data_IF_906970770525
#
_entry.id   IF_906970770525
#
_cell.length_a   1.000
_cell.length_b   1.000
_cell.length_c   1.000
_cell.angle_alpha   90.00
_cell.angle_beta   90.00
_cell.angle_gamma   90.00
#
_symmetry.space_group_name_H-M   'P 1'
#
loop_
_entity.id
_entity.type
_entity.pdbx_description
1 polymer ?
#
# COMPACT_ATOMS: atom_id res chain seq x y z
N UNK A 1 -2.93 -5.67 -3.99
CA UNK A 1 -4.38 -5.15 -3.57
C UNK A 1 -5.43 -5.52 -4.58
N UNK A 2 -5.37 -5.17 -5.63
CA UNK A 2 -6.29 -5.47 -6.73
C UNK A 2 -6.62 -7.01 -6.27
N UNK A 3 -5.84 -7.63 -6.90
CA UNK A 3 -6.35 -9.36 -7.31
C UNK A 3 -6.84 -9.61 -5.64
N UNK A 4 -6.32 -9.26 -4.68
CA UNK A 4 -6.76 -10.17 -3.47
C UNK A 4 -8.02 -9.01 -3.27
N UNK A 5 -8.46 -8.24 -3.49
CA UNK A 5 -10.22 -7.40 -3.55
C UNK A 5 -11.19 -8.12 -4.43
N UNK A 6 -10.71 -8.45 -5.84
CA UNK A 6 -11.44 -9.07 -6.31
C UNK A 6 -11.55 -10.89 -6.25
N UNK A 7 -10.34 -11.71 -5.34
CA UNK A 7 -10.66 -12.70 -5.03
C UNK A 7 -11.46 -12.52 -3.51
N UNK A 8 -11.19 -11.89 -2.46
CA UNK A 8 -11.81 -12.34 -1.42
C UNK A 8 -12.86 -11.58 -1.45
N UNK A 9 -14.00 -12.64 -1.03
CA UNK A 9 -15.67 -12.44 -1.17
C UNK A 9 -15.97 -11.22 0.24
N UNK A 10 -15.14 -10.54 0.91
CA UNK A 10 -15.65 -9.58 1.44
C UNK A 10 -14.46 -8.92 0.99
N UNK A 11 -13.98 -8.88 0.17
CA UNK A 11 -12.73 -7.61 -0.48
C UNK A 11 -11.91 -6.86 0.10
N UNK A 12 -10.86 -6.52 0.00
CA UNK A 12 -9.08 -6.77 0.52
C UNK A 12 -8.82 -4.83 0.74
N UNK A 13 -8.71 -4.19 0.96
CA UNK A 13 -7.75 -3.07 1.79
C UNK A 13 -6.79 -3.02 2.51
N UNK A 14 -5.38 -2.78 2.12
CA UNK A 14 -4.23 -2.49 2.57
C UNK A 14 -4.13 -2.21 3.59
N UNK A 15 -4.88 -1.15 4.12
CA UNK A 15 -5.09 -0.55 5.39
C UNK A 15 -5.83 -1.25 6.68
N UNK A 16 -6.80 -1.81 6.17
CA UNK A 16 -7.62 -2.65 6.88
C UNK A 16 -6.88 -4.29 7.14
N UNK A 17 -5.94 -4.82 5.90
CA UNK A 17 -5.03 -5.65 6.42
C UNK A 17 -3.97 -5.31 7.61
N UNK A 18 -3.43 -4.09 7.35
CA UNK A 18 -2.56 -3.43 8.85
C UNK A 18 -2.74 -3.55 9.51
N UNK A 19 -4.31 -3.34 9.96
CA UNK A 19 -4.90 -3.10 11.49
C UNK A 19 -5.46 -4.47 11.84
N UNK A 20 -5.68 -5.29 10.56
CA UNK A 20 -5.69 -7.14 10.99
C UNK A 20 -4.42 -7.45 11.45
N UNK A 21 -3.42 -7.21 10.78
CA UNK A 21 -1.90 -7.66 11.49
C UNK A 21 -1.72 -7.38 12.89
N UNK A 22 -1.78 -5.97 13.21
CA UNK A 22 -1.50 -6.08 14.15
C UNK A 22 -2.41 -5.69 15.65
N UNK A 23 -3.91 -6.61 14.96
CA UNK A 23 -4.73 -6.65 16.08
C UNK A 23 -5.01 -8.23 16.65
N UNK A 24 -4.62 -8.62 15.28
CA UNK A 24 -5.30 -10.82 15.36
C UNK A 24 -3.50 -11.45 14.92
N UNK A 25 -2.92 -11.06 14.04
CA UNK A 25 -2.05 -11.72 13.33
C UNK A 25 -0.67 -11.29 13.95
N UNK A 26 0.01 -10.48 14.51
CA UNK A 26 1.29 -10.35 15.20
C UNK A 26 1.01 -11.37 16.58
N UNK A 27 2.59 -11.44 16.91
CA UNK A 27 3.00 -12.12 18.19
C UNK A 27 1.98 -13.29 18.49
N UNK A 28 1.87 -14.31 17.54
CA UNK A 28 1.62 -15.94 17.58
C UNK A 28 -0.10 -15.44 17.65
N UNK A 29 -0.42 -14.88 16.48
CA UNK A 29 -2.31 -14.75 16.98
C UNK A 29 -2.85 -13.91 18.10
N UNK A 30 -2.12 -12.98 18.82
CA UNK A 30 -2.18 -12.00 20.07
C UNK A 30 -3.00 -10.86 19.89
N UNK A 31 -2.06 -10.28 18.65
CA UNK A 31 -1.79 -8.84 18.79
C UNK A 31 -0.44 -8.14 19.20
N UNK A 32 -0.49 -6.97 19.01
CA UNK A 32 0.14 -6.13 19.34
C UNK A 32 -0.11 -5.25 20.28
N UNK A 33 -1.44 -5.34 21.10
CA UNK A 33 -2.00 -4.57 21.86
C UNK A 33 -1.68 -3.02 22.04
N UNK A 34 -1.99 -2.39 20.26
CA UNK A 34 -1.67 -1.07 20.32
C UNK A 34 -2.74 -0.31 20.89
N UNK A 35 -2.35 0.93 21.15
CA UNK A 35 -3.49 2.03 21.38
C UNK A 35 -4.50 2.41 20.40
N UNK A 36 -5.84 2.63 21.01
CA UNK A 36 -6.51 3.43 19.66
C UNK A 36 -5.98 3.92 18.86
N UNK A 37 -5.30 5.20 19.16
CA UNK A 37 -4.85 6.24 18.44
C UNK A 37 -3.93 5.98 17.33
N UNK A 38 -3.05 4.62 17.46
CA UNK A 38 -2.18 4.10 16.57
C UNK A 38 -2.85 3.69 15.89
N UNK A 39 -4.22 2.85 16.13
CA UNK A 39 -4.95 1.63 15.28
C UNK A 39 -5.71 2.66 14.47
N UNK A 40 -6.26 3.76 14.92
CA UNK A 40 -6.97 4.76 14.02
C UNK A 40 -5.85 5.49 12.75
N UNK A 41 -4.84 6.03 12.99
CA UNK A 41 -3.76 6.19 12.11
C UNK A 41 -3.53 4.92 11.03
N UNK A 42 -3.75 4.18 11.63
CA UNK A 42 -3.36 3.28 10.71
C UNK A 42 -4.49 2.66 9.91
N UNK A 43 -5.86 3.19 10.73
CA UNK A 43 -6.93 2.50 9.08
C UNK A 43 -7.21 3.65 8.36
N UNK A 44 -6.61 4.93 9.06
CA UNK A 44 -7.39 6.21 8.67
C UNK A 44 -6.51 6.74 7.40
N UNK A 45 -4.64 6.73 7.10
CA UNK A 45 -3.80 6.81 6.80
C UNK A 45 -4.06 6.86 5.08
N UNK A 46 -4.95 5.93 3.93
CA UNK A 46 -4.75 5.27 3.06
C UNK A 46 -6.27 5.79 2.84
N UNK A 47 -6.49 6.67 1.69
CA UNK A 47 -7.66 6.79 0.93
C UNK A 47 -7.22 7.67 -0.22
N UNK A 48 -7.23 6.64 -1.24
CA UNK A 48 -7.62 6.70 -2.82
C UNK A 48 -7.11 7.88 -3.42
N UNK A 49 -7.75 8.11 -4.44
CA UNK A 49 -7.66 9.54 -5.44
C UNK A 49 -8.86 10.23 -4.70
N UNK A 50 -8.69 11.56 -4.02
CA UNK A 50 -9.23 12.74 -4.02
C UNK A 50 -8.40 13.57 -2.61
N UNK A 51 -8.88 14.41 -2.03
CA UNK A 51 -8.27 15.38 -0.92
C UNK A 51 -7.11 14.75 -0.72
N UNK A 52 -6.25 15.44 -0.02
CA UNK A 52 -5.30 15.67 0.81
C UNK A 52 -5.51 15.42 2.35
N UNK A 53 -6.67 16.30 2.48
CA UNK A 53 -6.63 16.86 3.59
C UNK A 53 -8.38 17.29 3.58
N UNK A 54 -9.24 16.38 3.45
CA UNK A 54 -10.89 17.10 3.24
C UNK A 54 -11.09 17.33 4.49
N UNK A 55 -11.68 18.52 4.43
CA UNK A 55 -12.30 19.21 5.82
C UNK A 55 -13.54 18.33 6.54
N UNK A 56 -13.19 18.66 7.75
CA UNK A 56 -14.25 18.22 8.34
C UNK A 56 -15.08 16.75 8.28
N UNK A 57 -13.84 15.78 7.45
CA UNK A 57 -14.36 14.34 6.87
C UNK A 57 -13.86 13.40 7.95
N UNK A 58 -14.91 12.60 8.35
CA UNK A 58 -14.65 11.31 9.14
C UNK A 58 -13.89 10.43 8.22
N UNK A 59 -13.11 10.39 7.29
CA UNK A 59 -12.15 9.85 6.74
C UNK A 59 -10.52 10.09 7.38
N UNK A 60 -10.50 11.02 8.00
CA UNK A 60 -9.48 11.40 8.58
C UNK A 60 -9.28 10.65 9.45
N UNK A 61 -7.45 10.56 10.45
CA UNK A 61 -7.73 10.06 11.60
C UNK A 61 -7.99 10.89 12.69
N UNK A 62 -8.15 10.90 13.97
CA UNK A 62 -8.92 11.66 15.00
C UNK A 62 -8.20 12.43 15.49
N UNK A 63 -6.54 11.89 15.69
CA UNK A 63 -5.60 12.88 15.89
C UNK A 63 -4.50 13.58 15.20
N UNK A 64 -4.19 14.56 15.06
CA UNK A 64 -3.41 15.36 14.13
C UNK A 64 -2.23 14.82 13.81
N UNK A 65 -1.34 13.66 15.10
CA UNK A 65 -0.20 12.95 14.13
C UNK A 65 -0.91 11.58 13.34
N UNK A 66 -1.84 11.19 13.22
CA UNK A 66 -2.66 9.97 12.52
C UNK A 66 -3.17 11.11 10.95
N UNK A 67 -3.41 11.73 10.70
CA UNK A 67 -3.50 12.90 10.04
C UNK A 67 -2.29 13.17 9.26
N UNK A 68 -1.08 13.31 10.02
CA UNK A 68 -0.02 13.52 9.83
C UNK A 68 0.52 12.35 8.59
N UNK A 69 0.28 11.45 9.11
CA UNK A 69 0.74 10.05 8.51
C UNK A 69 0.24 9.77 7.12
N UNK A 70 -1.16 10.46 6.97
CA UNK A 70 -1.34 10.61 5.63
C UNK A 70 -0.84 11.02 4.69
N UNK A 71 -0.68 12.63 5.07
CA UNK A 71 -0.08 13.23 3.96
C UNK A 71 1.48 13.38 4.07
N UNK A 72 2.26 12.63 5.17
CA UNK A 72 3.56 11.63 4.75
C UNK A 72 3.43 10.74 3.82
N UNK A 73 2.66 9.78 4.02
CA UNK A 73 2.62 8.93 3.01
C UNK A 73 2.36 9.30 1.13
N UNK A 74 1.88 10.49 1.44
CA UNK A 74 1.41 10.88 0.29
C UNK A 74 2.66 11.28 -0.66
N UNK A 75 3.64 12.56 0.20
CA UNK A 75 4.41 13.22 -0.26
C UNK A 75 5.55 12.26 -0.20
N UNK A 76 5.96 10.80 0.43
CA UNK A 76 6.66 9.66 0.10
C UNK A 76 6.77 8.95 -1.17
N UNK A 77 5.44 8.85 -1.39
CA UNK A 77 5.21 7.84 -2.84
C UNK A 77 4.99 8.75 -3.75
N UNK A 78 4.95 9.65 -3.75
CA UNK A 78 4.70 10.54 -5.23
C UNK A 78 6.35 11.03 -5.21
N UNK A 79 7.21 10.89 -4.54
CA UNK A 79 8.47 11.23 -4.37
C UNK A 79 9.55 10.25 -5.16
N UNK A 80 9.39 9.05 -4.71
CA UNK A 80 9.87 7.99 -4.42
C UNK A 80 8.95 6.83 -5.62
N UNK A 81 8.22 7.43 -6.65
CA UNK A 81 7.63 6.65 -8.09
C UNK A 81 7.88 7.71 -9.40
N UNK A 82 8.10 8.67 -8.53
CA UNK A 82 9.09 9.46 -9.60
C UNK A 82 10.18 9.33 -9.89
N UNK A 83 11.32 9.64 -8.77
CA UNK A 83 12.42 8.86 -8.75
C UNK A 83 12.69 7.40 -9.19
N UNK A 84 11.66 6.25 -8.82
CA UNK A 84 11.88 5.25 -9.58
C UNK A 84 11.60 5.60 -11.31
N UNK A 85 10.85 6.09 -11.75
CA UNK A 85 9.90 6.50 -12.71
C UNK A 85 11.28 6.88 -13.91
N UNK A 86 12.41 7.62 -13.14
CA UNK A 86 13.22 8.33 -13.70
C UNK A 86 14.02 7.23 -14.12
N UNK A 87 14.88 6.81 -13.16
CA UNK A 87 15.39 5.60 -12.75
C UNK A 87 15.28 4.78 -13.59
N UNK A 88 13.92 4.04 -13.89
CA UNK A 88 14.14 2.73 -15.23
C UNK A 88 13.60 3.74 -16.77
N UNK A 89 13.73 4.75 -16.50
CA UNK A 89 13.99 5.71 -18.14
C UNK A 89 12.63 5.54 -18.34
N UNK A 90 11.41 5.42 -17.55
CA UNK A 90 10.11 5.59 -17.89
C UNK A 90 9.40 6.61 -18.43
N UNK A 91 10.30 7.69 -17.34
CA UNK A 91 10.15 8.95 -17.82
C UNK A 91 11.07 9.79 -17.95
N UNK A 92 11.47 10.99 -18.58
CA UNK A 92 12.56 11.84 -18.14
C UNK A 92 12.35 13.13 -17.36
N UNK A 93 13.50 13.73 -17.01
CA UNK A 93 13.71 14.89 -16.05
C UNK A 93 12.66 16.24 -16.96
N UNK A 94 13.16 15.99 -18.35
CA UNK A 94 12.00 16.93 -19.40
C UNK A 94 10.26 16.79 -19.12
N UNK A 95 10.04 15.69 -18.74
CA UNK A 95 8.74 15.18 -18.95
C UNK A 95 7.69 15.92 -17.97
N UNK A 96 8.30 15.88 -16.80
CA UNK A 96 7.42 16.74 -15.62
C UNK A 96 7.35 17.84 -15.66
N UNK A 97 6.08 18.91 -15.86
CA UNK A 97 5.74 20.00 -16.42
C UNK A 97 6.54 20.96 -15.60
N UNK A 98 7.16 21.68 -16.34
CA UNK A 98 7.99 23.06 -15.53
C UNK A 98 7.56 23.89 -14.76
N UNK A 99 6.12 24.28 -14.82
CA UNK A 99 5.54 24.99 -13.58
C UNK A 99 5.93 23.73 -12.02
N UNK A 100 5.16 22.67 -11.81
CA UNK A 100 5.59 21.64 -11.16
C UNK A 100 7.13 21.94 -10.38
N UNK A 101 8.34 21.53 -11.62
CA UNK A 101 9.54 21.56 -11.26
C UNK A 101 9.86 22.59 -10.61
N UNK A 102 9.40 24.16 -11.28
CA UNK A 102 9.42 25.47 -10.50
C UNK A 102 9.32 25.49 -8.91
N UNK A 103 8.26 25.26 -8.53
CA UNK A 103 7.67 24.57 -7.33
C UNK A 103 8.43 23.64 -6.08
N UNK A 104 8.41 22.43 -7.19
CA UNK A 104 9.02 21.38 -6.41
C UNK A 104 10.48 21.28 -6.41
N UNK A 105 11.32 21.51 -7.23
CA UNK A 105 12.84 21.32 -8.00
C UNK A 105 12.89 20.23 -8.03
N UNK A 106 14.01 19.97 -8.68
CA UNK A 106 14.86 18.89 -9.62
C UNK A 106 14.83 17.79 -8.72
N UNK A 107 15.85 17.65 -7.21
CA UNK A 107 15.65 16.59 -6.98
C UNK A 107 14.98 16.37 -5.75
N UNK A 108 14.80 14.87 -5.52
CA UNK A 108 14.21 14.40 -4.66
C UNK A 108 13.59 15.28 -3.48
N UNK A 109 15.47 15.12 -2.90
CA UNK A 109 14.99 16.28 -1.01
C UNK A 109 14.52 17.74 -1.28
N UNK A 110 14.70 18.33 -2.33
CA UNK A 110 14.12 19.73 -2.93
C UNK A 110 12.52 19.59 -2.80
N UNK A 111 11.98 18.64 -3.31
CA UNK A 111 10.77 17.97 -3.76
C UNK A 111 10.02 17.93 -2.21
N UNK A 112 10.87 17.13 -1.78
CA UNK A 112 10.38 16.51 -0.04
C UNK A 112 10.38 17.94 0.87
N UNK A 113 11.49 18.61 1.12
CA UNK A 113 11.36 19.91 1.58
C UNK A 113 10.40 20.50 0.82
N UNK A 114 10.16 21.06 0.06
CA UNK A 114 9.32 22.07 -0.35
C UNK A 114 7.79 21.91 0.17
N UNK A 115 7.19 20.77 0.08
CA UNK A 115 5.81 19.94 0.14
C UNK A 115 5.89 20.19 1.77
N UNK A 116 6.37 19.51 2.70
CA UNK A 116 6.76 19.35 4.09
C UNK A 116 6.89 21.00 4.51
N UNK A 117 7.88 21.82 4.12
CA UNK A 117 7.79 23.31 4.64
C UNK A 117 6.61 23.92 4.07
N UNK A 118 6.14 23.18 3.43
CA UNK A 118 4.59 24.68 2.44
C UNK A 118 3.31 23.99 3.75
N UNK A 119 3.43 22.57 4.15
CA UNK A 119 2.67 21.97 5.12
C UNK A 119 2.67 22.98 6.61
N UNK A 120 4.11 22.65 7.09
CA UNK A 120 4.08 23.30 8.53
C UNK A 120 4.17 24.89 7.99
N UNK A 121 4.70 25.26 7.15
CA UNK A 121 4.06 27.18 7.12
C UNK A 121 2.51 27.41 6.69
N UNK A 122 1.90 26.86 6.92
CA UNK A 122 0.62 27.33 6.42
C UNK A 122 -0.38 26.71 7.37
N UNK A 123 -0.04 25.63 8.32
CA UNK A 123 -0.60 24.80 9.46
C UNK A 123 -0.47 26.12 10.12
N UNK A 124 0.94 26.53 10.58
CA UNK A 124 1.45 27.49 11.87
C UNK A 124 0.93 29.04 11.88
N UNK A 125 0.62 28.69 10.27
CA UNK A 125 -0.15 30.47 9.84
C UNK A 125 -1.37 30.18 10.01
N UNK A 126 -2.16 28.83 9.63
CA UNK A 126 -3.88 29.17 9.87
C UNK A 126 -4.32 28.77 11.95
N UNK A 127 -2.98 28.54 12.02
CA UNK A 127 -3.04 27.83 13.95
C UNK A 127 -4.75 27.96 14.13
N UNK A 128 -5.31 27.45 13.80
CA UNK A 128 -6.83 26.99 13.94
C UNK A 128 -6.66 25.55 14.19
N UNK A 129 -6.18 24.91 14.79
CA UNK A 129 -5.59 23.48 15.22
C UNK A 129 -5.90 22.30 14.42
N UNK A 130 -5.50 22.64 13.27
CA UNK A 130 -6.04 21.84 11.62
C UNK A 130 -4.24 21.69 11.16
N UNK A 131 -4.76 20.68 9.97
CA UNK A 131 -3.29 20.87 9.37
C UNK A 131 -3.93 21.17 8.10
N UNK A 132 -2.80 21.99 7.59
CA UNK A 132 -3.38 22.55 6.02
C UNK A 132 -1.54 22.66 4.84
N UNK A 133 -2.34 22.38 3.98
CA UNK A 133 -1.69 22.57 2.74
C UNK A 133 -2.26 24.33 2.58
N UNK A 134 -0.74 24.78 1.76
CA UNK A 134 -1.44 25.86 0.68
C UNK A 134 -2.54 25.62 -0.59
N UNK A 135 -3.00 26.33 -1.14
CA UNK A 135 -3.75 26.09 -2.14
C UNK A 135 -2.83 25.43 -3.58
N UNK A 136 -2.05 26.13 -3.71
CA UNK A 136 -1.45 26.23 -4.96
C UNK A 136 -0.09 24.68 -4.71
N UNK A 137 0.13 24.85 -3.45
CA UNK A 137 0.59 23.34 -3.01
C UNK A 137 -0.04 22.02 -2.90
N UNK A 138 -1.33 22.11 -2.86
CA UNK A 138 -2.59 21.12 -2.65
C UNK A 138 -2.45 20.66 -4.27
N UNK A 139 -2.92 21.76 -5.46
CA UNK A 139 -2.51 21.71 -6.43
C UNK A 139 -1.47 21.09 -7.10
N UNK A 140 -0.65 21.22 -6.71
CA UNK A 140 0.85 21.06 -7.25
C UNK A 140 1.18 19.42 -7.06
N UNK A 141 0.92 18.99 -5.71
CA UNK A 141 0.97 17.57 -5.11
C UNK A 141 -0.34 16.72 -6.46
N UNK A 142 -1.71 17.43 -6.52
CA UNK A 142 -2.82 16.70 -7.19
C UNK A 142 -2.24 16.72 -8.57
N UNK A 143 -1.35 17.77 -9.18
CA UNK A 143 -1.18 17.49 -10.43
C UNK A 143 0.38 16.57 -10.55
N UNK A 144 0.74 16.63 -10.09
CA UNK A 144 2.12 15.28 -9.49
C UNK A 144 1.30 14.09 -9.58
N UNK A 145 0.41 14.04 -8.92
CA UNK A 145 -0.38 12.45 -8.86
C UNK A 145 -0.89 12.22 -9.64
N UNK A 146 -2.01 12.81 -10.94
CA UNK A 146 -1.90 12.79 -12.02
C UNK A 146 -0.54 12.45 -13.29
N UNK A 147 -0.04 13.29 -12.97
CA UNK A 147 1.29 13.14 -14.24
C UNK A 147 1.71 11.34 -13.63
N UNK A 148 2.15 11.01 -12.41
CA UNK A 148 2.48 9.74 -12.30
C UNK A 148 1.49 8.56 -12.89
N UNK A 149 0.20 8.82 -12.24
CA UNK A 149 -0.72 7.94 -13.16
C UNK A 149 -0.79 7.93 -14.52
N UNK A 150 -0.54 9.42 -15.57
CA UNK A 150 -1.24 9.35 -16.62
C UNK A 150 0.19 8.60 -17.61
N UNK A 151 1.83 9.00 -16.76
CA UNK A 151 2.64 8.51 -17.26
C UNK A 151 3.55 7.43 -16.68
N UNK A 152 3.57 6.87 -15.66
CA UNK A 152 3.97 5.15 -15.08
C UNK A 152 3.05 4.44 -15.14
N UNK A 153 1.71 4.54 -14.04
CA UNK A 153 1.13 4.04 -13.88
C UNK A 153 0.32 2.93 -15.06
N UNK A 154 0.03 4.02 -16.00
CA UNK A 154 -0.58 3.42 -17.60
C UNK A 154 0.45 2.92 -18.42
N UNK A 155 1.82 2.88 -17.89
CA UNK A 155 2.39 2.59 -18.62
C UNK A 155 1.99 0.97 -19.23
N UNK A 156 2.75 0.92 -20.26
CA UNK A 156 2.35 -0.21 -20.43
C UNK A 156 3.82 -1.37 -20.75
N UNK A 157 4.90 -1.53 -20.15
CA UNK A 157 5.77 -2.16 -19.59
C UNK A 157 5.51 -2.40 -17.87
N UNK A 158 4.79 -1.55 -17.39
CA UNK A 158 4.30 -1.89 -16.14
C UNK A 158 2.90 -2.54 -15.88
N UNK A 159 2.05 -2.32 -17.06
CA UNK A 159 0.99 -3.62 -17.34
C UNK A 159 1.28 -4.99 -17.44
N UNK A 160 2.32 -5.04 -18.02
CA UNK A 160 2.72 -6.49 -18.86
C UNK A 160 3.49 -7.46 -17.28
N UNK A 161 4.09 -6.46 -16.13
CA UNK A 161 4.46 -7.22 -15.12
C UNK A 161 3.86 -6.74 -14.25
N UNK A 162 2.61 -6.40 -14.06
CA UNK A 162 1.95 -5.88 -13.31
C UNK A 162 0.80 -7.23 -14.04
N UNK A 163 0.28 -7.41 -14.53
CA UNK A 163 -1.05 -8.90 -15.32
C UNK A 163 -0.13 -10.84 -14.53
N UNK A 164 1.25 -10.39 -14.46
CA UNK A 164 2.15 -11.82 -14.22
C UNK A 164 1.77 -11.75 -12.73
N UNK A 165 2.41 -10.42 -12.14
CA UNK A 165 2.12 -10.44 -10.85
C UNK A 165 0.52 -10.80 -10.46
N UNK A 166 -0.10 -9.93 -11.45
CA UNK A 166 -1.73 -10.38 -10.88
C UNK A 166 -1.75 -11.96 -11.01
N UNK A 167 -1.32 -12.58 -12.07
CA UNK A 167 -1.60 -13.89 -12.10
C UNK A 167 -1.04 -14.90 -11.25
N UNK A 168 0.37 -14.33 -10.76
CA UNK A 168 1.07 -15.46 -9.85
C UNK A 168 0.16 -15.34 -8.15
N UNK A 169 -0.38 -14.07 -7.78
CA UNK A 169 -1.62 -13.48 -6.93
C UNK A 169 -2.80 -14.87 -6.79
N UNK A 170 -3.68 -14.86 -8.30
CA UNK A 170 -4.41 -15.68 -8.34
C UNK A 170 -4.47 -16.87 -8.60
N UNK A 171 -3.04 -17.29 -9.26
CA UNK A 171 -3.10 -18.86 -8.96
C UNK A 171 -2.83 -19.82 -7.45
N UNK A 172 -1.91 -18.81 -6.92
CA UNK A 172 -1.53 -19.12 -5.40
C UNK A 172 -2.92 -18.78 -4.56
N UNK A 173 -3.97 -18.05 -4.61
CA UNK A 173 -4.73 -17.73 -3.96
C UNK A 173 -5.70 -19.07 -4.27
N UNK A 174 -5.91 -19.75 -5.78
CA UNK A 174 -6.44 -20.60 -5.81
C UNK A 174 -5.96 -21.95 -5.22
N UNK A 175 -4.83 -21.78 -5.49
CA UNK A 175 -3.84 -23.43 -4.53
C UNK A 175 -4.22 -23.77 -3.21
N UNK A 176 -4.51 -22.89 -2.80
CA UNK A 176 -4.17 -22.58 -1.22
C UNK A 176 -5.79 -22.67 -0.81
N UNK A 177 -6.63 -22.52 -1.47
CA UNK A 177 -7.93 -22.64 -1.38
C UNK A 177 -8.50 -24.25 -1.38
N UNK A 178 -7.77 -25.27 -1.83
CA UNK A 178 -7.52 -26.66 -2.08
C UNK A 178 -6.53 -27.07 -1.16
N UNK A 179 -5.61 -26.21 -0.79
CA UNK A 179 -3.84 -27.19 -0.79
C UNK A 179 -3.92 -26.65 1.18
N UNK A 180 -3.07 -27.12 1.78
CA UNK A 180 -2.32 -26.62 2.57
C UNK A 180 -1.38 -25.54 2.87
N UNK A 181 -0.72 -24.61 3.90
CA UNK A 181 0.04 -23.61 3.73
C UNK A 181 1.48 -24.89 4.10
N UNK A 182 2.29 -23.90 3.28
CA UNK A 182 3.76 -25.02 4.28
C UNK A 182 4.02 -24.59 5.31
N UNK A 183 4.65 -25.55 5.91
CA UNK A 183 4.65 -26.13 7.62
C UNK A 183 5.81 -24.98 7.84
N UNK A 184 6.80 -24.58 6.96
CA UNK A 184 7.97 -23.66 7.63
C UNK A 184 8.44 -22.57 7.36
N UNK A 185 7.20 -21.99 6.21
CA UNK A 185 7.34 -20.46 5.75
C UNK A 185 7.01 -19.84 6.54
N UNK A 186 5.40 -19.75 6.91
CA UNK A 186 4.75 -18.69 7.57
C UNK A 186 4.40 -19.09 8.97
N UNK A 187 3.84 -20.76 9.12
CA UNK A 187 3.14 -20.98 9.98
C UNK A 187 3.55 -21.09 11.85
N UNK A 188 4.59 -20.61 11.52
CA UNK A 188 5.34 -20.31 13.16
C UNK A 188 4.48 -18.67 13.25
N UNK A 189 4.87 -17.47 12.24
CA UNK A 189 4.27 -16.03 12.29
C UNK A 189 2.37 -16.06 12.53
N UNK A 190 2.08 -17.08 11.37
CA UNK A 190 0.69 -17.31 11.10
C UNK A 190 0.24 -18.75 11.70
N UNK A 191 0.37 -18.90 13.30
CA UNK A 191 -0.75 -19.70 13.97
C UNK A 191 -1.68 -19.00 13.87
N UNK A 192 -2.11 -18.71 12.75
CA UNK A 192 -3.70 -18.20 12.30
C UNK A 192 -4.45 -18.93 13.43
N UNK A 193 -4.91 -17.88 14.54
CA UNK A 193 -5.95 -17.67 15.40
C UNK A 193 -7.22 -17.66 14.57
N UNK A 194 -7.76 -19.14 14.62
CA UNK A 194 -8.65 -18.93 14.13
C UNK A 194 -9.83 -17.85 14.27
N UNK A 195 -10.72 -17.19 12.47
CA UNK A 195 -11.49 -16.44 13.34
C UNK A 195 -12.30 -16.53 13.56
N UNK A 196 -13.49 -15.16 14.29
CA UNK A 196 -14.18 -15.97 15.17
C UNK A 196 -15.19 -16.71 14.53
N UNK A 197 -15.75 -17.47 15.75
CA UNK A 197 -17.04 -18.98 15.48
C UNK A 197 -18.37 -18.54 13.87
N UNK A 198 -18.39 -17.15 14.06
CA UNK A 198 -19.27 -16.68 12.93
C UNK A 198 -19.72 -16.58 11.85
N UNK A 199 -19.14 -17.53 10.92
CA UNK A 199 -18.68 -17.26 9.51
C UNK A 199 -18.66 -18.98 9.15
N UNK A 200 -19.44 -19.65 8.21
CA UNK A 200 -19.65 -20.61 6.63
C UNK A 200 -17.79 -20.91 7.18
N UNK A 201 -17.35 -22.17 7.11
CA UNK A 201 -16.39 -22.49 7.16
C UNK A 201 -15.33 -22.22 5.81
N UNK A 202 -16.17 -21.86 4.68
CA UNK A 202 -15.68 -21.38 3.48
C UNK A 202 -14.95 -19.70 3.62
N UNK A 203 -15.85 -19.34 4.32
CA UNK A 203 -15.25 -17.19 4.53
C UNK A 203 -14.02 -17.62 4.89
N UNK A 204 -13.92 -18.20 6.46
CA UNK A 204 -12.74 -18.76 7.15
C UNK A 204 -11.70 -18.94 6.56
N UNK A 205 -11.89 -20.15 5.16
CA UNK A 205 -10.20 -20.59 4.51
C UNK A 205 -10.06 -19.55 3.72
N UNK A 206 -11.03 -18.63 2.83
CA UNK A 206 -10.78 -17.10 2.07
C UNK A 206 -9.92 -16.60 2.92
N UNK A 207 -10.46 -16.04 3.98
CA UNK A 207 -9.59 -15.22 4.57
C UNK A 207 -8.18 -15.74 4.93
N UNK A 208 -7.98 -16.56 5.35
CA UNK A 208 -6.74 -17.30 5.97
C UNK A 208 -5.60 -17.15 5.12
N UNK A 209 -6.05 -17.74 3.63
CA UNK A 209 -5.21 -17.62 2.23
C UNK A 209 -5.03 -16.25 2.19
N UNK A 210 -6.09 -15.42 2.22
CA UNK A 210 -6.07 -13.76 2.32
C UNK A 210 -4.54 -13.18 2.71
N UNK A 211 -4.63 -13.61 4.06
CA UNK A 211 -3.91 -13.44 5.48
C UNK A 211 -2.49 -13.69 5.18
N UNK A 212 -1.92 -15.08 4.48
CA UNK A 212 -1.05 -15.66 4.09
C UNK A 212 -0.42 -14.92 2.62
N UNK A 213 -1.12 -14.46 1.89
CA UNK A 213 -1.05 -13.95 0.73
C UNK A 213 -0.44 -12.50 0.66
N UNK A 214 -1.37 -11.52 1.89
CA UNK A 214 -0.88 -10.80 1.88
C UNK A 214 0.69 -10.00 3.01
N UNK A 215 0.60 -12.01 3.79
CA UNK A 215 1.97 -11.46 4.47
C UNK A 215 3.39 -11.40 3.58
N UNK A 216 3.15 -12.18 2.39
CA UNK A 216 4.20 -12.57 1.82
C UNK A 216 5.03 -11.65 1.47
N UNK A 217 6.43 -11.55 1.05
CA UNK A 217 7.77 -10.65 0.50
C UNK A 217 7.41 -11.09 -1.33
N UNK A 218 7.48 -10.26 -2.00
CA UNK A 218 7.94 -10.74 -3.26
C UNK A 218 8.40 -11.57 -3.83
N UNK A 219 10.11 -11.43 -3.12
CA UNK A 219 10.63 -12.71 -3.15
C UNK A 219 10.33 -13.88 -2.90
N UNK A 220 9.64 -14.35 -1.65
CA UNK A 220 9.12 -15.09 -1.36
C UNK A 220 7.60 -16.33 -2.43
N UNK A 221 7.15 -15.04 -2.73
CA UNK A 221 6.14 -15.43 -3.66
C UNK A 221 6.23 -16.24 -4.70
N UNK A 222 7.63 -15.65 -5.31
CA UNK A 222 8.08 -15.00 -6.60
C UNK A 222 8.73 -16.91 -6.20
N UNK A 223 9.27 -17.10 -5.55
CA UNK A 223 10.03 -18.57 -5.20
C UNK A 223 9.16 -19.65 -4.59
N UNK A 224 7.88 -19.35 -4.30
CA UNK A 224 7.23 -20.15 -3.89
C UNK A 224 5.63 -20.65 -4.87
N UNK A 225 5.63 -19.98 -5.92
CA UNK A 225 5.17 -19.74 -7.23
C UNK A 225 5.58 -20.66 -7.74
N UNK A 226 7.09 -20.59 -8.01
CA UNK A 226 8.16 -21.30 -8.77
C UNK A 226 8.03 -23.10 -8.28
N UNK A 227 8.48 -23.18 -7.25
CA UNK A 227 8.37 -24.19 -6.26
C UNK A 227 6.83 -25.26 -6.82
N UNK A 228 5.80 -24.17 -6.78
CA UNK A 228 4.93 -25.10 -7.05
C UNK A 228 4.32 -25.55 -8.19
N UNK A 229 4.39 -24.73 -9.24
CA UNK A 229 3.91 -24.55 -10.48
C UNK A 229 5.28 -25.02 -11.28
N UNK A 230 6.58 -24.34 -11.17
CA UNK A 230 7.49 -24.69 -12.36
C UNK A 230 7.67 -25.91 -12.06
N UNK A 231 7.70 -26.62 -13.27
CA UNK A 231 8.45 -28.31 -13.54
C UNK A 231 9.83 -28.34 -13.20
N UNK A 232 10.04 -29.00 -12.59
CA UNK A 232 11.59 -29.58 -12.51
C UNK A 232 12.11 -30.22 -13.19
N UNK A 233 12.99 -30.03 -14.34
CA UNK A 233 13.72 -31.13 -14.41
C UNK A 233 14.37 -32.83 -13.74
N UNK A 234 14.22 -33.43 -14.84
CA UNK A 234 13.86 -34.61 -14.05
C UNK A 234 15.45 -34.78 -13.94
N UNK A 235 15.73 -34.93 -12.65
CA UNK A 235 17.15 -35.12 -12.16
C UNK A 235 17.49 -36.85 -12.09
N UNK A 236 17.41 -37.32 -13.44
CA UNK A 236 18.11 -38.85 -13.54
C UNK A 236 19.48 -38.54 -14.16
N UNK A 237 20.59 -38.30 -13.59
CA UNK A 237 22.08 -38.42 -14.09
C UNK A 237 22.60 -39.22 -13.35
#
# INVERSE_FOLDING_TARGET
EFSLNELHPGGFKHFRQSLRIVDFLENNGRGLNLTWEVRNGIVKHSKGYGDILPEGSPELAATLEGQLVRVADIIAYVNHDLDDALRAEMVHPGDLPAHLRRVLGDRSSQRINAMVSDLVQTTLHRDDGRLHLSAGMNETITELRAFLYDNVYRNYQVHAEFEKAQRIIRDLYAFFLEHEFPANGLASCCRLREPPADGETDRRRHRRVCDFIAGMTDRYALALYTQIFMPKPWSVL
#
